data_IF_382147496733
#
_entry.id   IF_382147496733
#
_cell.length_a   1.000
_cell.length_b   1.000
_cell.length_c   1.000
_cell.angle_alpha   90.00
_cell.angle_beta   90.00
_cell.angle_gamma   90.00
#
_symmetry.space_group_name_H-M   'P 1'
#
loop_
_entity.id
_entity.type
_entity.pdbx_description
1 polymer ?
#
# COMPACT_ATOMS: atom_id res chain seq x y z
N UNK A 1 -0.21 -3.05 -4.61
CA UNK A 1 -0.28 -4.79 -5.10
C UNK A 1 0.74 -5.39 -6.45
N UNK A 2 -0.24 -4.52 -7.02
CA UNK A 2 0.38 -5.04 -8.58
C UNK A 2 1.21 -4.73 -9.00
N UNK A 3 2.21 -3.86 -8.69
CA UNK A 3 3.27 -3.26 -8.57
C UNK A 3 4.59 -4.32 -7.74
N UNK A 4 4.33 -4.70 -6.83
CA UNK A 4 4.64 -5.41 -6.12
C UNK A 4 5.01 -6.72 -6.45
N UNK A 5 4.27 -7.46 -7.08
CA UNK A 5 3.74 -8.50 -7.97
C UNK A 5 4.76 -8.93 -8.77
N UNK A 6 4.33 -7.55 -9.84
CA UNK A 6 5.04 -7.38 -11.29
C UNK A 6 6.82 -7.57 -10.87
N UNK A 7 7.07 -6.86 -9.33
CA UNK A 7 8.62 -6.70 -9.08
C UNK A 7 8.82 -8.46 -8.92
N UNK A 8 8.62 -8.88 -8.29
CA UNK A 8 8.30 -10.14 -7.62
C UNK A 8 8.83 -11.16 -8.83
N UNK A 9 8.02 -11.17 -10.52
CA UNK A 9 8.49 -11.80 -11.03
C UNK A 9 9.64 -11.34 -12.00
N UNK A 10 9.98 -10.36 -11.98
CA UNK A 10 11.19 -9.82 -12.28
C UNK A 10 12.49 -10.19 -11.91
N UNK A 11 12.75 -10.04 -10.36
CA UNK A 11 13.64 -10.26 -9.20
C UNK A 11 13.03 -11.29 -8.49
N UNK A 12 14.04 -12.43 -7.94
CA UNK A 12 14.22 -13.58 -7.44
C UNK A 12 14.35 -13.07 -5.48
N UNK A 13 13.59 -12.89 -5.03
CA UNK A 13 13.44 -12.35 -3.69
C UNK A 13 13.49 -13.83 -2.35
N UNK A 14 14.32 -13.90 -1.98
CA UNK A 14 14.06 -14.97 -0.53
C UNK A 14 12.34 -14.56 0.03
N UNK A 15 12.23 -15.47 0.04
CA UNK A 15 10.28 -15.71 0.41
C UNK A 15 9.60 -14.57 1.47
N UNK A 16 10.71 -14.55 2.57
CA UNK A 16 10.35 -13.53 3.56
C UNK A 16 10.19 -11.85 2.78
N UNK A 17 11.52 -11.54 2.31
CA UNK A 17 11.11 -10.48 1.33
C UNK A 17 10.00 -9.89 0.40
N UNK A 18 9.46 -11.48 -0.15
CA UNK A 18 8.23 -11.53 -1.08
C UNK A 18 7.28 -11.02 -0.11
N UNK A 19 7.20 -11.86 1.02
CA UNK A 19 5.92 -11.54 1.56
C UNK A 19 5.80 -10.13 1.97
N UNK A 20 6.75 -9.52 2.87
CA UNK A 20 6.58 -8.19 3.17
C UNK A 20 7.05 -6.78 2.34
N UNK A 21 7.29 -7.22 0.79
CA UNK A 21 6.80 -6.34 -0.39
C UNK A 21 5.36 -6.77 -1.10
N UNK A 22 4.26 -7.58 -0.42
CA UNK A 22 3.48 -8.00 -0.46
C UNK A 22 2.85 -6.87 0.33
N UNK A 23 2.87 -6.85 1.25
CA UNK A 23 2.15 -6.65 2.74
C UNK A 23 2.19 -5.29 2.84
N UNK A 24 3.32 -4.61 2.49
CA UNK A 24 3.91 -2.98 2.39
C UNK A 24 2.98 -2.74 0.93
N UNK A 25 2.93 -3.28 -0.20
CA UNK A 25 2.44 -3.39 -1.23
C UNK A 25 0.73 -2.91 -1.22
N UNK A 26 0.21 -3.62 -0.06
CA UNK A 26 -1.32 -3.92 0.10
C UNK A 26 -1.54 -2.64 0.75
N UNK A 27 -0.33 -1.68 1.89
CA UNK A 27 -0.60 -0.99 2.68
C UNK A 27 -1.50 0.76 1.82
N UNK A 28 -2.63 1.11 2.69
CA UNK A 28 -3.34 2.27 2.22
C UNK A 28 -2.20 3.51 2.20
N UNK A 29 -2.48 4.36 1.20
CA UNK A 29 -2.21 6.15 1.33
C UNK A 29 -1.87 6.35 3.17
N UNK A 30 -0.67 7.10 3.60
CA UNK A 30 -0.17 7.54 4.79
C UNK A 30 -1.23 9.13 5.29
N UNK A 31 -1.72 8.94 6.00
CA UNK A 31 -2.11 10.15 7.12
C UNK A 31 -0.63 11.31 6.67
N UNK A 32 0.47 11.12 6.73
CA UNK A 32 0.99 11.61 6.67
C UNK A 32 1.62 12.46 5.26
N UNK A 33 0.92 11.60 4.24
CA UNK A 33 0.85 12.00 2.77
C UNK A 33 -0.07 13.20 2.78
N UNK A 34 -1.09 13.72 3.91
CA UNK A 34 -2.02 14.60 4.00
C UNK A 34 -1.18 15.70 4.50
N UNK A 35 -0.57 15.74 5.46
CA UNK A 35 0.08 16.59 6.32
C UNK A 35 1.52 17.51 5.45
N UNK A 36 1.18 16.68 4.57
CA UNK A 36 2.99 17.10 3.65
C UNK A 36 1.57 18.21 2.59
N UNK A 37 0.65 17.58 2.10
CA UNK A 37 0.28 18.05 1.35
C UNK A 37 -0.68 19.23 1.47
N UNK A 38 -0.73 19.19 2.67
CA UNK A 38 -1.40 20.46 3.74
C UNK A 38 -0.43 21.82 3.80
N UNK A 39 0.80 21.28 4.15
CA UNK A 39 2.32 22.33 4.02
C UNK A 39 2.77 22.63 2.77
N UNK A 40 2.37 21.82 2.21
CA UNK A 40 3.07 22.38 0.49
C UNK A 40 1.98 23.00 -0.08
N UNK A 41 0.53 23.30 0.21
CA UNK A 41 -0.41 23.88 -0.40
C UNK A 41 -0.72 22.94 -1.68
N UNK A 42 -0.79 21.43 -1.75
CA UNK A 42 -0.65 20.49 -2.95
C UNK A 42 -2.43 19.91 -2.29
N UNK A 43 -3.52 20.59 -3.04
CA UNK A 43 -4.86 20.08 -2.77
C UNK A 43 -5.12 19.12 -1.44
N UNK A 44 -5.02 19.34 -0.40
CA UNK A 44 -5.09 18.19 0.53
C UNK A 44 -5.97 17.57 0.70
N UNK A 45 -7.33 18.12 0.34
CA UNK A 45 -8.38 17.58 0.43
C UNK A 45 -8.35 16.72 -0.64
N UNK A 46 -8.04 16.31 -1.53
CA UNK A 46 -7.43 15.37 -2.45
C UNK A 46 -7.06 14.19 -1.57
N UNK A 47 -5.85 14.49 -1.63
CA UNK A 47 -5.01 13.43 -0.50
C UNK A 47 -5.75 12.84 0.51
N UNK A 48 -6.78 13.72 1.40
CA UNK A 48 -7.20 13.04 2.53
C UNK A 48 -8.81 12.12 1.90
N UNK A 49 -9.30 12.45 0.96
CA UNK A 49 -9.99 11.46 0.61
C UNK A 49 -9.20 10.43 -0.43
N UNK A 50 -8.13 10.03 -0.98
CA UNK A 50 -7.63 9.26 -1.11
C UNK A 50 -6.73 8.21 -0.18
N UNK A 51 -6.71 8.96 1.33
CA UNK A 51 -6.66 8.22 3.08
C UNK A 51 -7.71 7.65 3.16
N UNK A 52 -8.89 8.34 3.26
CA UNK A 52 -9.85 7.74 3.68
C UNK A 52 -10.48 6.31 2.47
N UNK A 53 -10.60 6.50 1.23
CA UNK A 53 -11.04 5.53 0.33
C UNK A 53 -9.78 4.19 0.67
N UNK A 54 -8.24 4.77 0.32
CA UNK A 54 -7.14 3.17 0.61
C UNK A 54 -7.43 2.70 2.31
N UNK A 55 -8.47 3.62 3.50
CA UNK A 55 -8.53 2.82 4.40
C UNK A 55 -9.46 1.80 4.67
N UNK A 56 -10.73 2.24 3.69
CA UNK A 56 -11.90 0.92 3.30
C UNK A 56 -11.43 0.22 2.73
N UNK A 57 -10.76 0.36 1.32
CA UNK A 57 -10.57 -0.84 0.77
C UNK A 57 -8.97 -1.93 1.35
N UNK A 58 -8.55 -0.82 2.59
CA UNK A 58 -7.80 -2.12 3.30
C UNK A 58 -7.89 -3.16 3.99
N UNK A 59 -9.23 -3.26 4.33
CA UNK A 59 -10.57 -4.02 4.69
C UNK A 59 -10.41 -5.01 3.77
N UNK A 60 -10.39 -5.32 2.60
CA UNK A 60 -9.96 -6.22 1.49
C UNK A 60 -9.04 -6.56 0.70
N UNK A 61 -7.66 -5.69 1.16
CA UNK A 61 -6.49 -5.79 0.12
C UNK A 61 -5.56 -6.23 1.38
N UNK A 62 -5.35 -6.08 2.57
CA UNK A 62 -4.72 -6.13 3.62
C UNK A 62 -5.26 -7.99 4.01
N UNK A 63 -6.22 -8.45 4.22
CA UNK A 63 -6.77 -9.79 4.28
C UNK A 63 -6.09 -10.82 3.51
N UNK A 64 -6.07 -9.95 1.88
CA UNK A 64 -5.66 -10.49 0.28
C UNK A 64 -4.34 -10.53 0.99
N UNK A 65 -3.50 -9.66 0.94
CA UNK A 65 -1.90 -9.80 1.05
C UNK A 65 -1.33 -10.32 2.15
N UNK A 66 -2.00 -10.45 3.14
CA UNK A 66 -1.80 -11.80 4.28
C UNK A 66 -2.26 -13.16 3.98
N UNK A 67 -3.16 -12.96 3.41
CA UNK A 67 -3.15 -14.59 3.10
C UNK A 67 -2.51 -14.90 1.89
N UNK A 68 -2.17 -14.29 1.05
CA UNK A 68 -0.62 -15.00 0.09
C UNK A 68 0.66 -14.57 0.49
N UNK A 69 0.74 -13.89 1.54
CA UNK A 69 2.21 -13.65 2.15
C UNK A 69 2.32 -14.82 3.41
N UNK A 70 1.06 -15.53 3.92
CA UNK A 70 1.25 -16.61 4.67
C UNK A 70 1.26 -18.08 4.23
N UNK A 71 0.77 -18.26 3.00
CA UNK A 71 0.65 -19.73 2.17
C UNK A 71 1.66 -19.37 1.37
#
# INVERSE_FOLDING_TARGET
MLLAWGVMLLIDLPPREQALLLVFGALPPAVLNYIFAERYHQEPEKVASMVLIGNLFSMLFLPVALALALV
#
